data_IF_603865255076
#
_entry.id   IF_603865255076
#
_cell.length_a   1.000
_cell.length_b   1.000
_cell.length_c   1.000
_cell.angle_alpha   90.00
_cell.angle_beta   90.00
_cell.angle_gamma   90.00
#
_symmetry.space_group_name_H-M   'P 1'
#
loop_
_entity.id
_entity.type
_entity.pdbx_description
1 polymer ?
#
# COMPACT_ATOMS: atom_id res chain seq x y z
N UNK A 1 -25.50 -14.05 5.04
CA UNK A 1 -24.89 -12.93 4.06
C UNK A 1 -23.84 -12.93 3.63
N UNK A 2 -23.31 -12.79 1.84
CA UNK A 2 -22.36 -13.12 1.24
C UNK A 2 -21.54 -11.52 1.57
N UNK A 3 -20.05 -11.44 1.31
CA UNK A 3 -19.73 -9.85 0.55
C UNK A 3 -20.11 -8.96 0.06
N UNK A 4 -20.13 -7.70 0.76
CA UNK A 4 -20.54 -6.60 -0.16
C UNK A 4 -19.48 -6.24 -1.30
N UNK A 5 -20.29 -5.76 -2.58
CA UNK A 5 -19.67 -5.43 -3.86
C UNK A 5 -18.07 -4.86 -3.35
N UNK A 6 -18.46 -3.86 -2.59
CA UNK A 6 -17.44 -2.88 -1.93
C UNK A 6 -16.74 -3.85 -1.03
N UNK A 7 -16.32 -4.20 -0.44
CA UNK A 7 -15.29 -5.62 0.20
C UNK A 7 -15.08 -6.42 -0.94
N UNK A 8 -15.92 -6.81 -1.71
CA UNK A 8 -15.04 -7.68 -3.21
C UNK A 8 -14.45 -6.72 -4.11
N UNK A 9 -14.47 -5.48 -4.29
CA UNK A 9 -13.75 -5.05 -5.13
C UNK A 9 -12.39 -4.35 -4.06
N UNK A 10 -12.60 -3.97 -3.21
CA UNK A 10 -11.43 -3.39 -2.31
C UNK A 10 -10.69 -4.82 -2.28
N UNK A 11 -10.80 -5.94 -1.74
CA UNK A 11 -10.00 -7.23 -1.55
C UNK A 11 -9.26 -7.58 -3.01
N UNK A 12 -9.78 -7.53 -4.25
CA UNK A 12 -9.19 -7.78 -5.54
C UNK A 12 -8.35 -6.70 -5.93
N UNK A 13 -8.92 -5.46 -5.59
CA UNK A 13 -7.72 -4.32 -5.98
C UNK A 13 -6.42 -3.89 -5.06
N UNK A 14 -6.99 -4.66 -3.55
CA UNK A 14 -5.99 -5.39 -2.83
C UNK A 14 -4.39 -6.34 -3.34
N UNK A 15 -5.09 -7.09 -4.36
CA UNK A 15 -4.36 -7.78 -4.61
C UNK A 15 -3.35 -8.19 -6.34
N UNK A 16 -4.30 -6.59 -6.61
CA UNK A 16 -4.03 -6.26 -7.61
C UNK A 16 -2.49 -5.10 -7.52
N UNK A 17 -2.47 -4.27 -6.62
CA UNK A 17 -1.90 -3.81 -6.31
C UNK A 17 -0.34 -3.80 -6.78
N UNK A 18 0.17 -4.82 -5.62
CA UNK A 18 1.71 -5.27 -5.18
C UNK A 18 1.77 -5.61 -6.91
N UNK A 19 1.30 -6.00 -8.11
CA UNK A 19 1.44 -6.66 -9.10
C UNK A 19 1.47 -5.81 -10.46
N UNK A 20 1.15 -4.22 -9.71
CA UNK A 20 1.37 -3.30 -10.78
C UNK A 20 2.57 -2.24 -10.86
N UNK A 21 3.28 -2.00 -12.00
CA UNK A 21 4.32 -1.60 -12.13
C UNK A 21 4.01 -0.10 -12.37
N UNK A 22 3.16 0.51 -12.70
CA UNK A 22 3.18 1.76 -13.20
C UNK A 22 2.86 2.51 -12.03
N UNK A 23 3.52 3.53 -11.56
CA UNK A 23 3.73 4.31 -10.27
C UNK A 23 2.00 5.02 -10.71
N UNK A 24 1.80 5.46 -11.59
CA UNK A 24 0.86 6.22 -11.39
C UNK A 24 -0.49 5.98 -11.73
N UNK A 25 -0.64 4.73 -11.95
CA UNK A 25 -1.36 3.84 -11.77
C UNK A 25 -1.80 3.19 -10.55
N UNK A 26 -0.29 2.88 -9.72
CA UNK A 26 -0.33 2.93 -8.39
C UNK A 26 -0.87 3.81 -7.10
N UNK A 27 -0.73 5.16 -7.40
CA UNK A 27 -1.39 5.96 -6.81
C UNK A 27 -2.71 6.06 -6.49
N UNK A 28 -3.01 6.01 -8.07
CA UNK A 28 -4.60 6.35 -8.41
C UNK A 28 -5.53 4.57 -7.44
N UNK A 29 -4.53 3.19 -7.80
CA UNK A 29 -5.65 2.48 -6.57
C UNK A 29 -5.37 2.25 -5.45
N UNK A 30 -4.57 3.66 -4.72
CA UNK A 30 -4.31 3.19 -2.96
C UNK A 30 -5.29 4.24 -2.87
N UNK A 31 -5.76 5.69 -3.85
CA UNK A 31 -6.82 6.32 -3.39
C UNK A 31 -7.50 5.59 -3.51
N UNK A 32 -8.32 4.76 -4.59
CA UNK A 32 -9.78 4.13 -4.95
C UNK A 32 -9.52 3.08 -3.70
N UNK A 33 -8.51 2.50 -2.82
CA UNK A 33 -8.56 1.58 -1.73
C UNK A 33 -8.71 2.30 -0.26
N UNK A 34 -8.65 3.33 -0.47
CA UNK A 34 -9.02 4.16 0.82
C UNK A 34 -10.56 4.50 0.67
N UNK A 35 -11.33 5.65 -0.05
CA UNK A 35 -12.16 5.39 -0.54
C UNK A 35 -13.18 4.47 -0.13
N UNK A 36 -12.76 2.88 -0.69
CA UNK A 36 -13.68 2.10 -0.98
C UNK A 36 -13.75 1.22 0.74
N UNK A 37 -12.45 1.48 1.42
CA UNK A 37 -12.59 1.02 2.73
C UNK A 37 -13.18 2.42 4.09
N UNK A 38 -13.37 3.40 3.29
CA UNK A 38 -14.18 4.32 3.90
C UNK A 38 -16.06 3.93 3.84
N UNK A 39 -16.24 4.04 2.15
CA UNK A 39 -17.23 2.97 2.24
C UNK A 39 -18.19 2.18 2.96
N UNK A 40 -17.19 1.21 2.89
CA UNK A 40 -16.90 -0.06 3.42
C UNK A 40 -16.89 -0.23 4.82
N UNK A 41 -16.52 0.77 5.66
CA UNK A 41 -16.57 1.27 7.21
C UNK A 41 -18.10 1.54 7.68
N UNK A 42 -18.82 2.35 6.72
CA UNK A 42 -20.28 2.90 6.68
C UNK A 42 -21.22 1.90 6.85
N UNK A 43 -20.83 1.15 5.67
CA UNK A 43 -22.02 -0.41 5.47
C UNK A 43 -22.31 -0.78 6.94
N UNK A 44 -23.98 -1.03 7.00
CA UNK A 44 -24.43 -1.47 7.98
C UNK A 44 -25.35 -2.56 7.20
N UNK A 45 -25.55 -3.86 7.90
CA UNK A 45 -26.78 -4.30 7.60
C UNK A 45 -28.50 -3.99 7.61
N UNK A 46 -29.03 -4.59 7.11
CA UNK A 46 -30.51 -3.96 6.88
C UNK A 46 -31.22 -4.08 8.73
N UNK A 47 -30.80 -4.85 9.51
CA UNK A 47 -30.51 -4.37 11.16
C UNK A 47 -29.57 -3.79 11.33
N UNK A 48 -29.26 -2.57 10.63
CA UNK A 48 -28.38 -1.17 11.73
C UNK A 48 -26.79 -1.47 12.01
N UNK A 49 -26.63 -3.06 11.90
CA UNK A 49 -25.27 -3.46 12.70
C UNK A 49 -24.21 -3.20 11.77
N UNK A 50 -22.99 -2.88 11.83
CA UNK A 50 -21.69 -2.44 11.16
C UNK A 50 -21.74 -3.69 10.05
N UNK A 51 -21.16 -3.95 8.80
CA UNK A 51 -21.60 -5.58 8.11
C UNK A 51 -19.82 -5.38 8.49
N UNK A 52 -18.79 -4.73 8.58
CA UNK A 52 -17.20 -5.47 9.12
C UNK A 52 -17.28 -4.89 10.47
N UNK A 53 -15.90 -5.94 11.01
CA UNK A 53 -15.37 -5.29 12.50
C UNK A 53 -14.53 -4.34 11.85
N UNK A 54 -13.98 -3.38 13.48
CA UNK A 54 -13.25 -2.65 13.74
C UNK A 54 -11.73 -3.33 12.87
N UNK A 55 -11.48 -4.36 13.34
CA UNK A 55 -10.34 -5.12 13.44
C UNK A 55 -10.51 -5.19 12.08
N UNK A 56 -10.72 -5.65 11.00
CA UNK A 56 -10.85 -5.97 9.66
C UNK A 56 -10.81 -4.68 8.61
N UNK A 57 -11.44 -3.43 9.23
CA UNK A 57 -11.00 -2.73 8.45
C UNK A 57 -9.44 -1.58 9.19
N UNK A 58 -9.09 -2.11 10.19
CA UNK A 58 -7.86 -1.63 10.62
C UNK A 58 -6.55 -2.33 9.85
N UNK A 59 -7.49 -3.76 9.86
CA UNK A 59 -6.41 -4.76 8.52
C UNK A 59 -6.03 -4.01 7.30
N UNK A 60 -7.30 -3.94 6.62
CA UNK A 60 -7.51 -3.29 5.31
C UNK A 60 -6.87 -2.09 5.37
N UNK A 61 -6.59 -1.35 6.50
CA UNK A 61 -5.68 0.39 6.44
C UNK A 61 -4.55 0.20 6.42
N UNK A 62 -3.77 -0.91 7.67
CA UNK A 62 -2.61 -1.54 7.42
C UNK A 62 -1.96 -2.07 5.73
N UNK A 63 -3.09 -2.78 5.28
CA UNK A 63 -2.09 -3.04 4.07
C UNK A 63 -2.01 -1.88 2.94
N UNK A 64 -3.42 -1.07 2.98
CA UNK A 64 -3.54 0.10 2.28
C UNK A 64 -2.14 1.03 2.32
N UNK A 65 -1.85 0.99 3.57
CA UNK A 65 -0.61 1.78 3.94
C UNK A 65 0.89 1.73 3.43
N UNK A 66 0.51 0.00 3.55
CA UNK A 66 1.85 -0.56 3.25
C UNK A 66 2.51 -0.36 1.66
N UNK A 67 1.11 -0.87 0.80
CA UNK A 67 1.37 -0.02 -0.40
C UNK A 67 1.51 1.15 -0.82
N UNK A 68 1.37 2.03 -0.22
CA UNK A 68 1.49 3.69 -0.35
C UNK A 68 2.69 4.19 0.10
N UNK A 69 3.53 3.29 0.98
CA UNK A 69 4.60 3.64 1.89
C UNK A 69 5.82 3.13 0.53
N UNK A 70 5.38 1.75 -0.16
CA UNK A 70 6.45 1.30 -1.25
C UNK A 70 6.44 2.36 -2.24
N UNK A 71 5.42 3.11 -2.54
CA UNK A 71 5.26 4.46 -3.74
C UNK A 71 6.01 5.24 -2.86
N UNK A 72 5.48 5.95 -1.92
CA UNK A 72 6.75 6.81 -0.83
C UNK A 72 8.37 6.66 -0.91
N UNK A 73 8.37 5.47 -0.74
CA UNK A 73 10.56 4.79 -0.94
C UNK A 73 10.74 5.23 -2.29
N UNK A 74 11.75 6.13 -2.34
CA UNK A 74 12.62 6.20 -3.63
C UNK A 74 13.07 4.91 -4.11
N UNK A 75 12.89 4.43 -5.18
CA UNK A 75 13.54 2.76 -5.43
C UNK A 75 15.37 3.24 -4.68
N UNK A 76 15.54 2.46 -3.90
CA UNK A 76 17.19 2.28 -3.33
C UNK A 76 17.86 1.50 -4.98
N UNK A 77 17.84 2.58 -5.50
CA UNK A 77 19.10 2.47 -6.32
C UNK A 77 20.53 2.68 -6.06
N UNK A 78 20.90 1.74 -5.17
CA UNK A 78 22.41 1.21 -5.59
C UNK A 78 23.30 3.03 -4.86
N UNK A 79 23.50 2.85 -3.28
CA UNK A 79 24.34 3.58 -2.92
C UNK A 79 25.36 2.90 -2.03
N UNK A 80 25.70 1.45 -2.82
CA UNK A 80 26.77 0.16 -2.70
C UNK A 80 27.77 0.27 -3.75
N UNK A 81 28.30 1.33 -4.05
CA UNK A 81 29.06 1.24 -4.94
C UNK A 81 30.35 2.63 -4.93
N UNK A 82 30.59 3.41 -3.82
CA UNK A 82 31.66 4.26 -4.04
C UNK A 82 32.18 4.88 -2.37
N UNK A 83 31.67 3.85 -1.56
CA UNK A 83 32.69 4.52 -0.19
C UNK A 83 33.83 4.05 -0.30
N UNK A 84 34.63 2.84 -1.15
CA UNK A 84 35.62 1.82 -1.01
C UNK A 84 37.05 2.59 -1.57
N UNK A 85 36.91 3.65 -2.27
CA UNK A 85 38.72 4.54 -2.95
C UNK A 85 38.69 5.50 -2.33
N UNK A 86 38.67 5.53 -0.72
CA UNK A 86 39.27 6.94 -0.02
C UNK A 86 40.02 6.94 0.93
N UNK A 87 41.11 5.36 0.68
CA UNK A 87 41.80 4.79 1.50
C UNK A 87 43.35 4.60 1.01
N UNK A 88 43.67 4.86 0.20
CA UNK A 88 44.88 4.75 -0.48
C UNK A 88 45.65 5.65 -0.94
N UNK A 89 45.70 7.13 -1.11
CA UNK A 89 46.57 7.85 -1.41
C UNK A 89 47.27 8.31 0.03
N UNK A 90 48.32 7.72 0.46
CA UNK A 90 49.57 8.06 1.02
C UNK A 90 50.64 7.53 0.44
N UNK A 91 51.48 8.57 -0.18
CA UNK A 91 52.33 8.64 -0.16
C UNK A 91 53.26 8.42 -1.86
N UNK A 92 53.20 9.16 -2.54
CA UNK A 92 54.69 9.64 -3.24
C UNK A 92 54.76 11.59 -3.24
N UNK A 93 56.02 11.34 -2.95
CA UNK A 93 57.08 12.96 -2.74
C UNK A 93 57.12 13.35 -0.83
#
# INVERSE_FOLDING_TARGET
MGLSKVEINLRRLLAAAPQQQNQAKLMHYVATLREQLEQLSEETTPEGLPRISKAKVNDYSEKIEAIAAKIASPPVRLLTSSFAKFRDYKGYF
#
